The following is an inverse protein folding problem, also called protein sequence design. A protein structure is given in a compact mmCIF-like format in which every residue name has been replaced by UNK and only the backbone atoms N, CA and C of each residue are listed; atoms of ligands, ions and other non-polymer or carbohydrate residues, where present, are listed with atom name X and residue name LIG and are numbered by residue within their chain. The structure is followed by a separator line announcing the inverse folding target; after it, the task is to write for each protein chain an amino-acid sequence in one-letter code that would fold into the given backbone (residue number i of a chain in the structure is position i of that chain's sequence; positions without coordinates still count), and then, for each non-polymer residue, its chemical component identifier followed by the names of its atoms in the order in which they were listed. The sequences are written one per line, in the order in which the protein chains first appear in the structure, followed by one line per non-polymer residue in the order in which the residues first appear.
data_IF_605512215758
#
_entry.id   IF_605512215758
#
_cell.length_a   1.000
_cell.length_b   1.000
_cell.length_c   1.000
_cell.angle_alpha   90.00
_cell.angle_beta   90.00
_cell.angle_gamma   90.00
#
_symmetry.space_group_name_H-M   'P 1'
#
loop_
_entity.id
_entity.type
_entity.pdbx_description
1 polymer ?
#
# COMPACT_ATOMS: atom_id res chain seq x y z
N UNK A 1 18.55 48.20 -22.74
CA UNK A 1 17.10 47.72 -21.55
C UNK A 1 16.84 46.22 -21.52
N UNK A 2 17.42 45.25 -20.61
CA UNK A 2 17.26 44.12 -21.08
C UNK A 2 15.95 43.46 -19.68
N UNK A 3 15.19 43.04 -20.51
CA UNK A 3 14.29 42.49 -19.62
C UNK A 3 14.75 41.04 -19.24
N UNK A 4 13.92 40.44 -17.90
CA UNK A 4 14.14 39.21 -17.40
C UNK A 4 13.18 38.40 -17.75
N UNK A 5 13.75 37.44 -18.64
CA UNK A 5 12.60 36.30 -18.71
C UNK A 5 12.34 35.25 -17.45
N UNK A 6 11.22 35.81 -17.14
CA UNK A 6 10.78 35.08 -15.71
C UNK A 6 10.25 33.61 -16.45
N UNK A 7 11.21 32.89 -15.78
CA UNK A 7 10.83 30.91 -16.24
C UNK A 7 9.84 30.55 -14.94
N UNK A 8 8.53 30.49 -15.52
CA UNK A 8 7.55 30.23 -14.84
C UNK A 8 7.88 28.50 -14.21
N UNK A 9 8.29 29.39 -12.78
CA UNK A 9 8.32 27.38 -12.17
C UNK A 9 7.44 26.85 -12.42
N UNK A 10 7.38 25.72 -12.69
CA UNK A 10 6.90 24.60 -12.60
C UNK A 10 6.51 24.14 -11.21
N UNK A 11 5.15 24.14 -10.86
CA UNK A 11 4.35 24.02 -9.82
C UNK A 11 5.03 22.40 -9.74
N UNK A 12 6.24 22.04 -9.08
CA UNK A 12 6.92 20.92 -8.33
C UNK A 12 6.29 20.52 -7.02
N UNK A 13 4.75 20.63 -6.88
CA UNK A 13 3.96 19.69 -5.99
C UNK A 13 4.44 18.21 -6.68
N UNK A 14 4.85 17.76 -5.45
CA UNK A 14 4.81 16.14 -5.59
C UNK A 14 3.09 15.33 -5.69
N UNK A 15 3.53 14.77 -6.79
CA UNK A 15 1.58 14.27 -6.60
C UNK A 15 1.62 13.47 -5.31
N UNK A 16 0.17 13.80 -5.04
CA UNK A 16 -0.10 14.13 -3.19
C UNK A 16 -0.78 12.57 -3.80
N UNK A 17 -0.28 11.65 -2.65
CA UNK A 17 -1.17 10.14 -2.78
C UNK A 17 -2.87 10.61 -2.60
N UNK A 18 -3.35 9.85 -3.80
CA UNK A 18 -4.95 10.03 -3.94
C UNK A 18 -5.67 9.45 -2.16
N UNK A 19 -6.28 10.46 -1.99
CA UNK A 19 -7.65 9.60 -1.15
C UNK A 19 -8.66 8.02 -0.83
N UNK A 20 -8.40 8.38 -2.07
CA UNK A 20 -9.12 6.77 -2.68
C UNK A 20 -8.13 5.84 -2.40
N UNK A 21 -8.49 4.85 -1.56
CA UNK A 21 -7.23 3.12 -1.82
C UNK A 21 -8.27 2.03 -3.12
N UNK A 22 -7.44 1.34 -3.33
CA UNK A 22 -8.00 0.10 -3.83
C UNK A 22 -8.93 -0.57 -2.59
N UNK A 23 -10.05 -1.03 -3.15
CA UNK A 23 -11.12 -1.85 -2.39
C UNK A 23 -11.41 -3.20 -3.16
N UNK A 24 -10.79 -3.28 -4.41
CA UNK A 24 -11.48 -4.66 -5.27
C UNK A 24 -10.27 -5.45 -4.92
N UNK A 25 -9.40 -6.13 -3.68
CA UNK A 25 -8.84 -6.94 -3.30
C UNK A 25 -7.36 -6.97 -3.84
N UNK A 26 -7.03 -5.94 -4.31
CA UNK A 26 -5.68 -5.65 -4.78
C UNK A 26 -4.86 -4.86 -4.08
N UNK A 27 -3.48 -5.38 -3.85
CA UNK A 27 -2.92 -4.49 -2.43
C UNK A 27 -2.96 -2.99 -2.84
N UNK A 28 -3.37 -2.16 -2.22
CA UNK A 28 -3.41 -1.13 -1.53
C UNK A 28 -2.38 0.09 -0.96
N UNK A 29 -1.27 -0.61 -1.36
CA UNK A 29 -0.05 0.12 -1.28
C UNK A 29 0.54 1.35 -1.91
N UNK A 30 0.44 2.22 -1.60
CA UNK A 30 1.40 3.67 -2.37
C UNK A 30 2.60 3.62 -2.35
N UNK A 31 3.36 3.55 -3.71
CA UNK A 31 4.54 3.42 -4.39
C UNK A 31 4.98 5.22 -4.36
N UNK A 32 5.31 5.70 -3.40
CA UNK A 32 5.26 7.33 -3.22
C UNK A 32 5.95 7.67 -4.78
N UNK A 33 7.24 6.79 -5.13
CA UNK A 33 8.40 6.97 -6.16
C UNK A 33 7.66 6.99 -7.68
N UNK A 34 6.70 5.90 -7.64
CA UNK A 34 5.87 5.88 -8.76
C UNK A 34 4.98 6.76 -8.89
N UNK A 35 4.68 7.23 -8.03
CA UNK A 35 2.95 8.19 -7.73
C UNK A 35 1.62 7.05 -8.30
N UNK A 36 1.51 5.59 -7.76
CA UNK A 36 0.63 4.75 -7.94
C UNK A 36 0.65 3.98 -6.79
N UNK A 37 -0.34 2.99 -6.89
CA UNK A 37 -0.82 2.22 -6.17
C UNK A 37 -0.28 0.92 -6.60
N UNK A 38 -0.12 -0.24 -5.82
CA UNK A 38 0.69 -1.43 -6.36
C UNK A 38 -0.30 -2.47 -6.80
N UNK A 39 -1.50 -2.44 -6.93
CA UNK A 39 -2.83 -3.47 -7.25
C UNK A 39 -2.10 -4.81 -7.90
N UNK A 40 -1.32 -5.46 -7.20
CA UNK A 40 -1.14 -6.27 -7.12
C UNK A 40 -1.99 -6.97 -6.55
N UNK A 41 -2.63 -8.68 -7.40
CA UNK A 41 -3.41 -9.62 -6.91
C UNK A 41 -3.06 -10.87 -6.16
N UNK A 42 -2.00 -11.22 -6.54
CA UNK A 42 -1.42 -12.50 -5.97
C UNK A 42 -1.11 -12.07 -4.45
N UNK A 43 -1.24 -13.36 -3.79
CA UNK A 43 -0.63 -13.93 -2.64
C UNK A 43 -1.01 -12.43 -1.50
N UNK A 44 -2.41 -11.31 -1.53
CA UNK A 44 -2.74 -10.55 -1.36
C UNK A 44 -3.24 -10.66 0.23
N UNK A 45 -2.80 -9.79 1.31
CA UNK A 45 -3.58 -10.47 2.76
C UNK A 45 -3.83 -9.18 3.21
N UNK A 46 -4.82 -9.39 4.07
CA UNK A 46 -5.29 -8.38 5.00
C UNK A 46 -4.57 -7.67 6.32
N UNK A 47 -4.09 -6.48 6.17
CA UNK A 47 -3.45 -5.97 7.33
C UNK A 47 -4.39 -4.86 7.78
N UNK A 48 -3.84 -4.77 8.81
CA UNK A 48 -4.38 -3.26 9.60
C UNK A 48 -4.60 -1.98 8.54
N UNK A 49 -3.25 -1.67 8.07
CA UNK A 49 -3.62 -0.56 7.20
C UNK A 49 -4.08 -0.77 5.62
N UNK A 50 -4.65 -2.04 5.27
CA UNK A 50 -5.49 -2.53 4.08
C UNK A 50 -5.00 -3.46 3.53
N UNK A 51 -4.87 -4.11 2.17
CA UNK A 51 -4.72 -4.86 1.52
C UNK A 51 -3.20 -4.86 0.95
N UNK A 52 -2.40 -6.43 1.44
CA UNK A 52 -1.01 -6.00 0.89
C UNK A 52 -0.17 -7.04 0.05
N UNK A 53 0.28 -7.20 -0.56
CA UNK A 53 0.91 -8.46 -1.46
C UNK A 53 2.45 -8.74 -0.79
N UNK A 54 3.35 -10.26 -1.15
CA UNK A 54 3.79 -10.42 -0.33
C UNK A 54 5.31 -9.65 -0.10
N UNK A 55 5.12 -8.55 -1.14
CA UNK A 55 6.72 -7.61 -1.21
C UNK A 55 6.17 -6.40 -0.44
N UNK A 56 4.93 -5.91 0.12
CA UNK A 56 4.53 -5.03 0.73
C UNK A 56 3.97 -5.58 2.27
N UNK A 57 4.29 -6.32 2.56
CA UNK A 57 3.68 -6.56 4.24
C UNK A 57 4.43 -4.96 5.17
N UNK A 58 3.90 -5.35 6.44
CA UNK A 58 4.46 -4.33 7.24
C UNK A 58 5.93 -4.84 7.56
N UNK A 59 6.33 -6.49 7.49
CA UNK A 59 7.54 -6.60 8.14
C UNK A 59 8.35 -6.12 6.82
N UNK A 60 8.37 -6.62 5.44
CA UNK A 60 9.18 -6.21 4.72
C UNK A 60 8.84 -5.13 4.69
N UNK A 61 8.18 -4.31 4.27
CA UNK A 61 8.66 -2.54 4.68
C UNK A 61 9.55 -2.23 5.85
N UNK A 62 9.39 -3.31 6.67
CA UNK A 62 10.55 -2.89 7.71
C UNK A 62 11.79 -3.63 7.50
N UNK A 63 12.10 -4.18 5.88
CA UNK A 63 13.38 -5.30 6.10
C UNK A 63 13.12 -6.59 7.14
N UNK A 64 12.32 -6.70 7.32
CA UNK A 64 12.11 -8.03 8.48
C UNK A 64 11.62 -9.38 7.62
N UNK A 65 12.14 -10.50 7.63
CA UNK A 65 11.47 -11.55 7.16
C UNK A 65 9.72 -11.37 7.61
N UNK A 66 8.84 -11.76 6.54
CA UNK A 66 7.58 -11.90 6.77
C UNK A 66 7.35 -13.42 7.65
N UNK A 67 6.60 -13.38 8.79
CA UNK A 67 6.06 -14.22 10.30
C UNK A 67 5.30 -15.49 9.01
N UNK A 68 5.83 -17.04 9.57
CA UNK A 68 4.92 -17.90 8.43
C UNK A 68 3.68 -18.03 8.96
N UNK A 69 2.74 -17.77 8.38
CA UNK A 69 1.45 -17.97 8.07
C UNK A 69 0.73 -19.08 9.66
N UNK A 70 0.36 -18.49 11.11
CA UNK A 70 0.18 -19.39 11.88
C UNK A 70 -1.05 -20.36 11.51
N UNK A 71 -0.76 -21.62 11.78
CA UNK A 71 -1.56 -22.64 11.46
C UNK A 71 -2.48 -22.39 12.69
N UNK A 72 -3.50 -22.41 11.44
CA UNK A 72 -5.42 -22.21 12.50
C UNK A 72 -6.07 -20.49 12.66
N UNK A 73 -4.91 -19.55 12.20
CA UNK A 73 -5.43 -18.23 12.60
C UNK A 73 -5.78 -18.29 11.04
N UNK A 74 -6.71 -18.37 10.01
CA UNK A 74 -7.50 -18.43 8.83
C UNK A 74 -8.47 -17.55 9.28
N UNK A 75 -9.48 -17.02 7.93
CA UNK A 75 -11.05 -16.45 8.12
C UNK A 75 -11.40 -17.67 8.20
N UNK A 76 -11.85 -18.08 9.19
CA UNK A 76 -12.60 -19.14 9.84
C UNK A 76 -12.26 -19.42 11.20
N UNK A 77 -11.22 -18.70 12.37
CA UNK A 77 -11.02 -19.19 13.71
C UNK A 77 -12.24 -18.46 14.73
N UNK A 78 -13.18 -17.90 14.07
CA UNK A 78 -14.38 -17.22 14.81
C UNK A 78 -15.80 -18.38 15.21
N UNK A 79 -15.31 -19.57 15.09
CA UNK A 79 -16.32 -20.53 15.33
C UNK A 79 -15.82 -20.89 16.32
N UNK A 80 -16.93 -21.34 17.39
CA UNK A 80 -16.95 -22.29 19.00
C UNK A 80 -16.69 -20.77 20.22
N UNK A 81 -17.14 -20.09 20.00
CA UNK A 81 -17.62 -19.68 21.17
C UNK A 81 -18.97 -18.98 21.47
N UNK A 82 -20.21 -19.48 21.55
CA UNK A 82 -21.33 -19.97 21.15
C UNK A 82 -21.79 -21.09 21.72
N UNK A 83 -21.92 -21.02 22.86
CA UNK A 83 -22.68 -21.77 23.73
C UNK A 83 -23.99 -21.82 23.98
#
# INVERSE_FOLDING_TARGET
MSEPTTTAAGDDTPAARPEIRPTDGSCSHWIGAELRYCRVVDGVRHYLPGMRCPNHTPARLKGQPEPPEMPGWGPGSRKEMQG
#
